data_IF_778822427533
#
_entry.id   IF_778822427533
#
_cell.length_a   1.000
_cell.length_b   1.000
_cell.length_c   1.000
_cell.angle_alpha   90.00
_cell.angle_beta   90.00
_cell.angle_gamma   90.00
#
_symmetry.space_group_name_H-M   'P 1'
#
loop_
_entity.id
_entity.type
_entity.pdbx_description
1 polymer ?
#
# COMPACT_ATOMS: atom_id res chain seq x y z
N UNK A 1 -33.56 -26.27 -0.53
CA UNK A 1 -32.95 -24.63 -0.89
C UNK A 1 -31.34 -24.68 -1.57
N UNK A 2 -31.23 -23.71 -2.34
CA UNK A 2 -29.94 -23.35 -3.21
C UNK A 2 -28.68 -22.92 -2.17
N UNK A 3 -27.48 -23.36 -2.33
CA UNK A 3 -26.78 -22.99 -1.49
C UNK A 3 -25.99 -21.54 -1.65
N UNK A 4 -25.77 -20.71 -0.80
CA UNK A 4 -24.35 -19.55 -1.51
C UNK A 4 -23.15 -20.09 -1.28
N UNK A 5 -22.17 -19.89 -2.49
CA UNK A 5 -21.07 -20.40 -2.39
C UNK A 5 -20.22 -18.73 -2.00
N UNK A 6 -19.55 -18.75 -1.17
CA UNK A 6 -18.58 -17.72 -0.56
C UNK A 6 -17.17 -17.97 -0.75
N UNK A 7 -16.61 -16.83 -1.58
CA UNK A 7 -15.36 -17.08 -2.32
C UNK A 7 -14.49 -16.06 -1.24
N UNK A 8 -13.54 -16.35 -0.41
CA UNK A 8 -12.52 -15.54 0.04
C UNK A 8 -11.12 -15.37 -0.84
N UNK A 9 -10.45 -14.19 0.08
CA UNK A 9 -9.22 -14.20 -0.89
C UNK A 9 -7.87 -14.89 -0.37
N UNK A 10 -8.20 -14.87 1.18
CA UNK A 10 -7.24 -16.68 1.42
C UNK A 10 -7.90 -17.73 2.41
N UNK A 11 -7.05 -18.59 2.46
CA UNK A 11 -7.74 -19.68 3.13
C UNK A 11 -8.05 -19.34 4.52
N UNK A 12 -6.81 -18.73 5.24
CA UNK A 12 -7.75 -18.27 6.87
C UNK A 12 -8.60 -17.42 7.05
N UNK A 13 -8.76 -16.07 5.75
CA UNK A 13 -10.11 -15.26 5.89
C UNK A 13 -11.44 -16.70 6.05
N UNK A 14 -11.43 -17.69 4.85
CA UNK A 14 -12.41 -18.57 4.68
C UNK A 14 -12.87 -19.42 6.29
N UNK A 15 -11.59 -19.55 6.89
CA UNK A 15 -11.43 -20.12 8.10
C UNK A 15 -12.40 -19.11 9.29
N UNK A 16 -11.80 -17.77 9.31
CA UNK A 16 -12.53 -17.01 10.18
C UNK A 16 -13.89 -16.91 10.13
N UNK A 17 -14.42 -17.23 8.61
CA UNK A 17 -16.16 -16.68 8.33
C UNK A 17 -16.70 -18.14 8.30
N UNK A 18 -16.23 -18.91 8.40
CA UNK A 18 -16.84 -20.19 8.87
C UNK A 18 -16.97 -20.59 10.61
N UNK A 19 -15.79 -20.09 11.12
CA UNK A 19 -16.56 -20.09 12.48
C UNK A 19 -17.50 -19.25 13.23
N UNK A 20 -17.89 -18.34 12.03
CA UNK A 20 -18.66 -16.80 12.93
C UNK A 20 -20.38 -17.64 12.17
N UNK A 21 -20.60 -18.31 11.24
CA UNK A 21 -21.50 -18.31 10.67
C UNK A 21 -22.17 -19.50 10.82
N UNK A 22 -21.58 -20.59 11.86
CA UNK A 22 -22.13 -21.59 12.44
C UNK A 22 -21.08 -22.86 12.67
N UNK A 23 -22.13 -24.24 12.23
CA UNK A 23 -21.21 -25.16 12.07
C UNK A 23 -21.10 -25.45 11.17
N UNK A 24 -19.84 -26.27 10.83
CA UNK A 24 -19.81 -26.28 9.28
C UNK A 24 -19.09 -27.49 9.11
N UNK A 25 -18.79 -28.40 8.23
CA UNK A 25 -18.25 -29.40 8.17
C UNK A 25 -17.13 -29.08 6.95
N UNK A 26 -15.90 -29.40 7.72
CA UNK A 26 -14.22 -29.16 6.86
C UNK A 26 -14.21 -30.11 5.78
N UNK A 27 -14.07 -29.71 4.55
CA UNK A 27 -13.26 -30.74 3.29
C UNK A 27 -12.55 -30.09 3.54
N UNK A 28 -11.10 -30.87 2.39
CA UNK A 28 -9.91 -30.33 1.96
C UNK A 28 -9.77 -29.16 1.69
N UNK A 29 -10.35 -28.29 0.99
CA UNK A 29 -10.47 -27.53 0.29
C UNK A 29 -11.72 -26.33 0.30
N UNK A 30 -12.83 -26.48 0.88
CA UNK A 30 -14.10 -25.77 1.63
C UNK A 30 -14.34 -26.21 3.25
N UNK A 31 -15.42 -25.51 3.50
CA UNK A 31 -16.30 -25.85 4.42
C UNK A 31 -18.11 -25.77 3.79
N UNK A 32 -18.49 -26.57 4.51
CA UNK A 32 -19.88 -26.68 3.89
C UNK A 32 -21.00 -27.07 5.14
N UNK A 33 -21.75 -26.43 5.33
CA UNK A 33 -23.26 -26.43 5.39
C UNK A 33 -24.38 -26.88 4.85
N UNK A 34 -25.60 -26.82 5.46
CA UNK A 34 -27.29 -26.31 4.52
C UNK A 34 -27.16 -25.10 3.69
N UNK A 35 -26.74 -24.15 4.23
CA UNK A 35 -26.71 -22.13 3.36
C UNK A 35 -25.81 -22.35 2.05
N UNK A 36 -24.42 -22.84 3.47
CA UNK A 36 -23.48 -22.32 2.20
C UNK A 36 -22.47 -22.85 2.38
N UNK A 37 -21.41 -22.60 1.01
CA UNK A 37 -20.01 -23.58 0.88
C UNK A 37 -18.73 -22.30 0.85
N UNK A 38 -17.76 -22.72 1.24
CA UNK A 38 -16.93 -21.52 1.78
C UNK A 38 -15.69 -21.97 1.42
N UNK A 39 -14.72 -21.38 0.43
CA UNK A 39 -13.83 -21.61 0.12
C UNK A 39 -12.58 -20.37 0.05
N UNK A 40 -11.72 -20.79 -0.75
CA UNK A 40 -10.65 -19.32 -1.18
C UNK A 40 -9.93 -19.33 -2.41
N UNK A 41 -9.71 -18.07 -2.59
CA UNK A 41 -8.62 -18.48 -4.03
C UNK A 41 -7.12 -18.09 -2.64
N UNK A 42 -6.15 -18.29 -3.94
CA UNK A 42 -4.94 -17.85 -2.45
C UNK A 42 -4.00 -16.55 -3.36
N UNK A 43 -4.93 -15.67 -3.62
CA UNK A 43 -4.62 -14.25 -4.44
C UNK A 43 -5.22 -14.66 -6.04
N UNK A 44 -4.29 -14.03 -6.85
CA UNK A 44 -4.59 -14.30 -8.15
C UNK A 44 -4.78 -15.45 -8.42
N UNK A 45 -5.58 -16.00 -9.23
CA UNK A 45 -5.70 -17.45 -9.50
C UNK A 45 -5.49 -17.00 -11.41
N UNK A 46 -5.75 -16.23 -11.92
CA UNK A 46 -5.98 -15.81 -13.25
C UNK A 46 -5.44 -14.10 -13.43
N UNK A 47 -4.50 -14.36 -14.89
CA UNK A 47 -3.98 -13.18 -15.46
C UNK A 47 -4.17 -13.34 -16.39
N UNK A 48 -3.87 -11.78 -17.28
CA UNK A 48 -4.23 -11.39 -18.78
C UNK A 48 -3.26 -12.52 -19.65
N UNK A 49 -3.88 -12.71 -20.51
CA UNK A 49 -2.93 -13.48 -21.88
C UNK A 49 -2.06 -12.55 -22.10
N UNK A 50 -0.24 -13.12 -22.72
CA UNK A 50 0.22 -12.97 -23.59
C UNK A 50 0.18 -12.04 -25.21
N UNK A 51 0.86 -11.67 -25.80
CA UNK A 51 0.79 -11.25 -26.99
C UNK A 51 0.86 -12.27 -27.75
N UNK A 52 1.48 -13.15 -27.30
CA UNK A 52 1.78 -14.23 -28.36
C UNK A 52 1.44 -15.63 -28.25
N UNK A 53 0.13 -15.22 -27.49
CA UNK A 53 -1.19 -16.01 -27.67
C UNK A 53 -2.63 -15.40 -28.49
N UNK A 54 -2.57 -14.40 -28.76
CA UNK A 54 -3.15 -13.55 -29.80
C UNK A 54 -2.24 -13.48 -31.18
N UNK A 55 -3.16 -13.85 -32.14
CA UNK A 55 -2.28 -13.39 -33.81
C UNK A 55 -0.87 -13.65 -33.51
N UNK A 56 -0.60 -12.45 -32.79
CA UNK A 56 0.89 -11.47 -32.90
C UNK A 56 2.13 -12.57 -33.71
N UNK A 57 3.02 -12.52 -34.47
CA UNK A 57 3.45 -12.81 -35.10
C UNK A 57 4.83 -13.51 -33.82
N UNK A 58 5.67 -14.15 -33.31
CA UNK A 58 6.62 -14.41 -33.04
C UNK A 58 7.93 -14.23 -34.00
N UNK A 59 8.36 -12.88 -32.98
CA UNK A 59 9.61 -12.28 -33.91
C UNK A 59 10.53 -11.05 -32.69
N UNK A 60 10.99 -10.72 -33.41
CA UNK A 60 11.89 -9.18 -32.77
C UNK A 60 10.81 -8.70 -32.37
N UNK A 61 10.98 -7.73 -31.20
CA UNK A 61 10.27 -6.94 -30.81
C UNK A 61 10.77 -5.52 -31.60
N UNK A 62 9.84 -4.64 -32.39
CA UNK A 62 10.01 -3.83 -33.41
C UNK A 62 9.23 -3.28 -33.04
N UNK A 63 9.68 -1.55 -33.73
CA UNK A 63 8.32 -0.46 -33.64
C UNK A 63 7.50 -0.52 -34.77
N UNK A 64 7.36 -1.32 -35.51
CA UNK A 64 6.46 -1.62 -36.31
C UNK A 64 5.44 -2.59 -36.24
N UNK A 65 5.56 -3.39 -35.03
CA UNK A 65 4.57 -4.33 -34.52
C UNK A 65 3.70 -3.63 -33.07
N UNK A 66 3.87 -2.56 -32.69
CA UNK A 66 3.39 -1.19 -31.61
C UNK A 66 2.34 -0.53 -32.21
N UNK A 67 1.59 -0.05 -31.52
CA UNK A 67 1.32 -0.87 -30.23
C UNK A 67 0.77 -1.81 -30.36
N UNK A 68 0.67 -3.17 -29.34
CA UNK A 68 -0.17 -4.07 -29.58
C UNK A 68 -1.46 -4.14 -28.51
N UNK A 69 -2.73 -3.89 -29.03
CA UNK A 69 -3.50 -3.41 -28.60
C UNK A 69 -4.51 -5.05 -28.58
N UNK A 70 -4.90 -6.12 -27.78
CA UNK A 70 -6.02 -7.17 -28.12
C UNK A 70 -7.56 -6.44 -28.57
N UNK A 71 -7.84 -7.81 -29.00
CA UNK A 71 -9.34 -6.98 -29.37
C UNK A 71 -10.22 -7.58 -27.97
N UNK A 72 -9.49 -8.19 -27.08
CA UNK A 72 -10.08 -8.77 -25.67
C UNK A 72 -8.95 -8.86 -24.92
N UNK A 73 -9.35 -8.90 -23.82
CA UNK A 73 -8.32 -9.52 -22.54
C UNK A 73 -8.70 -10.85 -21.95
N UNK A 74 -8.35 -11.87 -23.06
CA UNK A 74 -8.88 -13.37 -22.07
C UNK A 74 -7.14 -13.56 -21.58
N UNK A 75 -8.12 -14.14 -20.57
CA UNK A 75 -7.64 -14.85 -18.94
C UNK A 75 -7.17 -16.35 -19.19
N UNK A 76 -5.75 -16.25 -18.58
CA UNK A 76 -5.07 -17.57 -18.22
C UNK A 76 -5.03 -17.96 -17.22
N UNK A 77 -4.76 -19.31 -16.51
CA UNK A 77 -4.50 -19.77 -15.49
C UNK A 77 -3.24 -19.37 -15.00
N UNK A 78 -3.26 -18.96 -13.85
CA UNK A 78 -1.57 -19.32 -13.16
C UNK A 78 -1.17 -20.51 -12.93
N UNK A 79 0.05 -21.00 -13.50
CA UNK A 79 0.16 -22.57 -13.10
C UNK A 79 0.36 -22.73 -11.71
N UNK A 80 1.06 -22.25 -10.97
CA UNK A 80 1.07 -22.66 -9.41
C UNK A 80 -0.34 -22.56 -9.03
N UNK A 81 -1.13 -21.82 -8.91
CA UNK A 81 -2.26 -22.16 -8.74
C UNK A 81 -3.53 -22.61 -9.18
N UNK A 82 -2.67 -23.08 -10.13
CA UNK A 82 -4.45 -23.93 -11.55
C UNK A 82 -5.15 -24.94 -10.58
N UNK A 83 -4.69 -25.74 -9.90
CA UNK A 83 -5.12 -26.56 -8.60
C UNK A 83 -6.32 -26.41 -7.98
N UNK A 84 -6.08 -24.90 -7.25
CA UNK A 84 -6.77 -23.98 -6.67
C UNK A 84 -7.74 -23.66 -7.70
N UNK A 85 -7.83 -23.03 -9.16
CA UNK A 85 -8.85 -22.64 -10.18
C UNK A 85 -9.83 -23.60 -10.11
N UNK A 86 -9.24 -25.16 -10.75
CA UNK A 86 -10.14 -25.75 -10.59
C UNK A 86 -11.06 -26.42 -9.29
N UNK A 87 -10.89 -26.19 -7.92
CA UNK A 87 -11.70 -26.55 -6.98
C UNK A 87 -12.64 -25.63 -7.24
N UNK A 88 -12.25 -24.25 -7.45
CA UNK A 88 -13.34 -23.30 -7.42
C UNK A 88 -14.35 -23.29 -8.27
N UNK A 89 -13.59 -23.60 -9.81
CA UNK A 89 -14.69 -23.34 -10.90
C UNK A 89 -15.67 -25.18 -11.11
N UNK A 90 -15.02 -25.79 -9.91
CA UNK A 90 -15.97 -27.19 -9.57
C UNK A 90 -17.28 -27.06 -8.55
N UNK A 91 -16.97 -26.12 -7.71
CA UNK A 91 -17.46 -25.71 -6.46
C UNK A 91 -18.83 -24.81 -7.43
N UNK A 92 -18.47 -23.87 -7.96
CA UNK A 92 -19.10 -22.53 -8.86
C UNK A 92 -20.41 -23.49 -10.07
N UNK A 93 -19.78 -24.53 -10.46
CA UNK A 93 -20.32 -25.12 -11.15
C UNK A 93 -21.54 -26.05 -10.68
N UNK A 94 -21.47 -26.33 -8.92
CA UNK A 94 -22.78 -27.09 -8.69
C UNK A 94 -24.15 -26.83 -8.66
N UNK A 95 -25.03 -27.82 -8.94
CA UNK A 95 -26.04 -27.33 -9.20
C UNK A 95 -27.23 -26.66 -7.91
N UNK A 96 -26.55 -27.46 -6.53
CA UNK A 96 -27.53 -26.64 -5.46
C UNK A 96 -26.49 -25.12 -5.32
N UNK A 97 -25.59 -24.85 -5.35
CA UNK A 97 -25.00 -23.68 -5.66
C UNK A 97 -25.77 -23.02 -6.38
N UNK A 98 -26.28 -21.61 -5.83
CA UNK A 98 -27.24 -20.70 -6.66
C UNK A 98 -27.03 -18.91 -6.87
N UNK A 99 -26.02 -18.82 -5.81
CA UNK A 99 -25.43 -18.08 -5.30
C UNK A 99 -23.96 -17.33 -5.14
N UNK A 100 -23.31 -16.43 -5.92
CA UNK A 100 -22.19 -16.64 -5.47
C UNK A 100 -21.94 -15.35 -4.32
N UNK A 101 -21.41 -15.54 -3.50
CA UNK A 101 -20.38 -14.00 -2.30
C UNK A 101 -19.09 -13.85 -2.85
N UNK A 102 -18.64 -12.70 -2.83
CA UNK A 102 -17.15 -12.23 -2.95
C UNK A 102 -17.50 -11.63 -1.54
N UNK A 103 -16.25 -12.53 -1.02
CA UNK A 103 -15.51 -12.45 0.19
C UNK A 103 -13.97 -12.17 0.40
N UNK A 104 -13.86 -11.61 -0.87
CA UNK A 104 -12.45 -11.26 -1.29
C UNK A 104 -12.02 -9.77 -0.07
N UNK A 105 -10.44 -9.36 -0.08
CA UNK A 105 -10.11 -8.20 0.64
C UNK A 105 -11.36 -6.71 0.36
N UNK A 106 -11.48 -5.81 0.92
CA UNK A 106 -12.48 -5.05 0.64
C UNK A 106 -11.21 -3.87 0.26
N UNK A 107 -11.21 -4.29 -1.75
CA UNK A 107 -10.95 -2.93 -2.52
C UNK A 107 -10.55 -3.92 -3.53
N UNK A 108 -10.12 -2.67 -4.76
CA UNK A 108 -9.86 -3.27 -6.08
C UNK A 108 -9.48 -4.42 -6.73
N UNK A 109 -8.30 -4.80 -5.75
CA UNK A 109 -7.78 -5.92 -6.20
C UNK A 109 -8.43 -7.46 -5.44
N UNK A 110 -8.74 -7.26 -4.86
CA UNK A 110 -10.12 -7.90 -3.77
C UNK A 110 -11.25 -8.37 -4.86
N UNK A 111 -11.87 -7.34 -5.39
CA UNK A 111 -13.34 -7.34 -6.86
C UNK A 111 -12.65 -8.04 -7.84
N UNK A 112 -11.43 -7.42 -8.31
CA UNK A 112 -10.67 -8.23 -9.51
C UNK A 112 -10.40 -9.55 -9.36
N UNK A 113 -9.88 -10.51 -8.35
CA UNK A 113 -9.57 -11.39 -8.36
C UNK A 113 -11.12 -12.30 -8.15
N UNK A 114 -11.59 -12.02 -7.33
CA UNK A 114 -13.55 -12.61 -7.33
C UNK A 114 -13.80 -12.44 -9.23
N UNK A 115 -13.66 -11.39 -9.81
CA UNK A 115 -14.45 -10.90 -11.28
C UNK A 115 -13.78 -11.63 -12.02
N UNK A 116 -12.65 -12.04 -12.25
CA UNK A 116 -11.72 -12.98 -13.01
C UNK A 116 -12.28 -14.49 -13.11
N UNK A 117 -12.24 -15.35 -11.71
CA UNK A 117 -13.06 -15.98 -11.42
C UNK A 117 -14.18 -16.39 -12.08
N UNK A 118 -14.92 -15.39 -11.76
CA UNK A 118 -16.79 -15.38 -11.97
C UNK A 118 -16.34 -15.30 -14.03
N UNK A 119 -15.94 -14.67 -14.47
CA UNK A 119 -15.37 -14.56 -16.04
C UNK A 119 -15.38 -15.93 -16.73
N UNK A 120 -13.85 -16.26 -16.06
CA UNK A 120 -13.40 -17.29 -16.49
C UNK A 120 -14.24 -18.87 -16.57
N UNK A 121 -14.58 -18.74 -15.16
CA UNK A 121 -15.84 -20.21 -15.18
C UNK A 121 -17.35 -19.73 -16.19
N UNK A 122 -17.64 -18.62 -16.77
CA UNK A 122 -18.33 -18.38 -17.32
C UNK A 122 -19.68 -18.41 -16.50
N UNK A 123 -19.66 -18.69 -15.86
CA UNK A 123 -20.99 -18.20 -14.29
C UNK A 123 -22.08 -16.89 -14.54
N UNK A 124 -23.45 -17.56 -14.26
CA UNK A 124 -24.58 -16.29 -14.81
C UNK A 124 -25.49 -16.46 -13.49
N UNK A 125 -24.76 -17.17 -12.46
CA UNK A 125 -25.35 -16.91 -11.01
C UNK A 125 -24.65 -15.30 -10.66
N UNK A 126 -26.35 -15.08 -9.47
CA UNK A 126 -26.34 -13.75 -8.70
C UNK A 126 -24.85 -14.06 -8.21
N UNK A 127 -24.39 -12.61 -7.88
CA UNK A 127 -23.51 -12.32 -7.04
C UNK A 127 -23.88 -11.32 -5.93
N UNK A 128 -23.11 -11.49 -5.11
CA UNK A 128 -22.95 -10.42 -3.30
C UNK A 128 -22.16 -10.23 -3.45
N UNK A 129 -21.88 -9.21 -2.42
CA UNK A 129 -20.28 -8.60 -1.71
C UNK A 129 -20.90 -8.29 -0.49
N UNK A 130 -19.72 -9.32 0.51
CA UNK A 130 -19.85 -9.47 1.57
C UNK A 130 -18.45 -8.11 1.86
N UNK A 131 -18.51 -6.60 2.28
CA UNK A 131 -17.65 -5.79 2.52
C UNK A 131 -17.11 -5.45 3.92
N UNK A 132 -16.00 -6.28 3.95
CA UNK A 132 -15.65 -6.23 5.44
C UNK A 132 -14.46 -5.55 5.95
N UNK A 133 -14.66 -4.52 6.86
CA UNK A 133 -13.28 -3.45 7.15
C UNK A 133 -12.77 -4.07 8.33
N UNK A 134 -13.59 -4.88 9.33
CA UNK A 134 -13.32 -5.61 10.30
C UNK A 134 -13.26 -7.14 10.41
N UNK A 135 -12.35 -7.74 11.29
CA UNK A 135 -12.32 -9.16 10.78
C UNK A 135 -12.92 -9.71 12.53
N UNK A 136 -13.70 -9.05 13.42
CA UNK A 136 -14.78 -9.52 14.08
C UNK A 136 -15.57 -10.32 14.40
N UNK A 137 -15.92 -11.06 15.03
CA UNK A 137 -17.14 -12.12 14.69
C UNK A 137 -18.31 -10.84 14.84
N UNK A 138 -18.64 -9.63 15.04
CA UNK A 138 -19.44 -9.01 15.17
C UNK A 138 -19.40 -8.10 13.89
N UNK A 139 -18.57 -7.78 13.56
CA UNK A 139 -18.66 -6.75 12.06
C UNK A 139 -18.60 -8.45 10.86
N UNK A 140 -17.84 -9.63 10.79
CA UNK A 140 -18.61 -10.39 9.82
C UNK A 140 -20.41 -10.82 9.97
N UNK A 141 -20.71 -11.14 11.05
CA UNK A 141 -22.38 -11.46 11.16
C UNK A 141 -23.35 -9.99 10.47
N UNK A 142 -22.62 -8.64 10.65
CA UNK A 142 -23.19 -7.55 10.10
C UNK A 142 -22.99 -7.35 8.92
N UNK A 143 -21.61 -7.70 8.29
CA UNK A 143 -21.59 -7.40 6.58
C UNK A 143 -22.30 -8.51 6.17
N UNK A 144 -22.72 -9.86 6.70
CA UNK A 144 -23.27 -10.94 5.78
C UNK A 144 -25.45 -10.18 6.35
N UNK A 145 -25.12 -9.85 6.86
CA UNK A 145 -26.90 -9.12 7.21
C UNK A 145 -27.22 -8.27 6.39
N UNK A 146 -25.97 -7.32 5.75
CA UNK A 146 -25.88 -6.25 4.58
C UNK A 146 -25.21 -6.54 3.27
N UNK A 147 -25.24 -7.36 2.44
CA UNK A 147 -24.75 -7.84 1.90
C UNK A 147 -24.89 -6.86 0.41
N UNK A 148 -23.90 -6.28 -0.18
CA UNK A 148 -23.98 -5.45 -1.39
C UNK A 148 -24.49 -6.24 -2.65
N UNK A 149 -25.65 -5.50 -3.57
CA UNK A 149 -25.80 -6.41 -4.86
C UNK A 149 -24.33 -6.13 -5.72
N UNK A 150 -24.67 -6.89 -6.76
CA UNK A 150 -23.70 -6.86 -7.81
C UNK A 150 -23.34 -5.52 -8.56
N UNK A 151 -24.90 -4.84 -8.51
CA UNK A 151 -24.57 -3.44 -9.53
C UNK A 151 -24.03 -2.45 -8.68
N UNK A 152 -23.63 -2.34 -6.99
CA UNK A 152 -23.29 -1.38 -6.26
C UNK A 152 -21.79 -1.57 -6.30
N UNK A 153 -21.68 -2.91 -6.70
CA UNK A 153 -20.03 -3.22 -7.20
C UNK A 153 -19.49 -2.61 -8.24
N UNK A 154 -20.04 -2.69 -9.24
CA UNK A 154 -20.07 -2.92 -10.77
C UNK A 154 -18.73 -1.03 -11.51
N UNK A 155 -19.37 -0.18 -10.44
CA UNK A 155 -18.05 0.99 -10.39
C UNK A 155 -16.44 0.43 -9.96
N UNK A 156 -16.48 -0.19 -9.32
CA UNK A 156 -15.21 -0.69 -8.31
C UNK A 156 -14.74 -1.82 -9.26
N UNK A 157 -15.37 -2.83 -9.90
CA UNK A 157 -15.22 -3.96 -10.54
C UNK A 157 -14.57 -3.05 -12.00
N UNK A 158 -15.11 -2.39 -12.79
CA UNK A 158 -15.10 -1.68 -13.60
C UNK A 158 -13.26 -0.82 -13.43
N UNK A 159 -12.97 -0.04 -12.45
CA UNK A 159 -11.81 0.46 -12.09
C UNK A 159 -10.98 -0.57 -11.84
N UNK A 160 -11.31 -1.37 -11.19
CA UNK A 160 -10.28 -2.57 -10.65
C UNK A 160 -9.57 -3.16 -12.51
N UNK A 161 -10.95 -3.20 -13.45
CA UNK A 161 -10.26 -3.98 -14.80
C UNK A 161 -9.79 -2.79 -15.35
N UNK A 162 -10.20 -1.82 -15.34
CA UNK A 162 -9.44 -0.90 -16.30
C UNK A 162 -8.03 -0.50 -15.50
N UNK A 163 -7.96 -0.59 -14.26
CA UNK A 163 -6.36 -0.51 -14.10
C UNK A 163 -5.22 -2.15 -14.58
N UNK A 164 -5.98 -3.26 -14.36
CA UNK A 164 -5.34 -4.34 -15.04
C UNK A 164 -4.95 -4.32 -16.28
N UNK A 165 -5.62 -3.93 -17.41
CA UNK A 165 -5.83 -3.58 -18.69
C UNK A 165 -4.80 -2.42 -18.85
N UNK A 166 -4.45 -1.58 -18.28
CA UNK A 166 -4.08 -0.47 -18.38
C UNK A 166 -2.79 -0.54 -18.12
N UNK A 167 -2.46 -1.64 -17.02
CA UNK A 167 -1.24 -2.06 -16.15
C UNK A 167 -0.70 -3.03 -17.49
N UNK A 168 -1.48 -3.84 -18.49
CA UNK A 168 -0.56 -5.01 -19.34
C UNK A 168 -0.44 -3.99 -20.48
N UNK A 169 -1.19 -2.90 -21.09
CA UNK A 169 -1.07 -2.45 -22.41
C UNK A 169 0.17 -1.54 -21.89
N UNK A 170 0.20 -0.90 -20.66
CA UNK A 170 1.84 -0.18 -20.81
C UNK A 170 2.72 -1.09 -20.22
N UNK A 171 2.54 -1.84 -19.50
CA UNK A 171 3.60 -2.61 -19.19
C UNK A 171 4.49 -3.61 -20.28
N UNK A 172 3.59 -4.10 -21.36
CA UNK A 172 4.71 -4.92 -22.47
C UNK A 172 4.24 -3.78 -23.90
N UNK A 173 3.70 -2.58 -24.36
CA UNK A 173 3.93 -1.66 -25.00
C UNK A 173 5.24 -1.32 -24.89
N UNK A 174 4.97 -0.66 -23.70
CA UNK A 174 6.56 0.12 -23.08
C UNK A 174 7.93 -0.60 -23.16
N UNK A 175 7.74 -2.06 -22.77
CA UNK A 175 8.79 -2.71 -22.72
C UNK A 175 9.16 -3.02 -24.06
N UNK A 176 8.18 -3.58 -24.80
CA UNK A 176 9.00 -3.77 -26.29
C UNK A 176 9.26 -2.53 -27.10
N UNK A 177 8.52 -1.50 -26.67
CA UNK A 177 9.22 -0.47 -27.45
C UNK A 177 10.90 0.69 -26.83
N UNK A 178 10.92 0.16 -25.20
CA UNK A 178 12.16 0.50 -25.06
C UNK A 178 13.23 -0.73 -24.96
N UNK A 179 12.78 -2.03 -25.19
CA UNK A 179 14.02 -3.05 -25.32
C UNK A 179 14.50 -2.81 -27.06
N UNK A 180 13.30 -2.64 -27.86
CA UNK A 180 13.65 -2.13 -29.17
C UNK A 180 14.86 -1.48 -29.33
N UNK A 181 14.27 -0.06 -28.62
CA UNK A 181 15.16 1.14 -28.72
C UNK A 181 16.69 0.50 -28.54
N UNK A 182 16.79 -0.12 -27.48
CA UNK A 182 18.12 0.05 -26.68
C UNK A 182 18.46 -1.22 -27.21
N UNK A 183 18.26 -2.06 -27.93
CA UNK A 183 18.23 -3.41 -28.91
C UNK A 183 19.43 -2.81 -29.91
N UNK A 184 18.83 -1.27 -30.58
CA UNK A 184 19.06 -1.16 -31.75
C UNK A 184 20.81 -1.02 -32.47
N UNK A 185 21.67 -1.52 -31.66
CA UNK A 185 23.08 -1.39 -31.45
C UNK A 185 23.80 -2.79 -31.63
N UNK A 186 22.57 -3.82 -31.94
CA UNK A 186 23.13 -5.26 -31.90
C UNK A 186 22.27 -5.80 -30.43
N UNK A 187 22.57 -7.02 -30.17
CA UNK A 187 22.24 -8.11 -28.62
C UNK A 187 20.74 -7.73 -28.66
N UNK A 188 20.13 -8.42 -27.44
CA UNK A 188 18.91 -7.64 -26.71
C UNK A 188 19.13 -7.68 -25.40
N UNK A 189 19.04 -6.55 -25.14
CA UNK A 189 18.93 -5.56 -24.19
C UNK A 189 17.26 -5.28 -23.50
N UNK A 190 16.95 -6.15 -22.38
CA UNK A 190 15.82 -5.67 -21.94
C UNK A 190 15.24 -4.89 -21.04
N UNK A 191 14.50 -3.84 -21.73
CA UNK A 191 14.21 -2.46 -20.83
C UNK A 191 12.58 -2.88 -20.29
N UNK A 192 12.34 -3.18 -19.37
CA UNK A 192 11.07 -3.43 -18.38
C UNK A 192 10.50 -1.85 -18.24
N UNK A 193 9.39 -1.73 -18.54
CA UNK A 193 8.53 -0.12 -18.25
C UNK A 193 7.21 -0.53 -17.55
N UNK A 194 6.85 0.00 -16.29
CA UNK A 194 5.79 -0.32 -15.91
C UNK A 194 5.47 1.19 -15.08
N UNK A 195 4.05 1.26 -14.89
CA UNK A 195 3.49 1.95 -14.07
C UNK A 195 3.73 2.34 -12.95
N UNK A 196 4.16 1.29 -12.15
CA UNK A 196 4.68 1.82 -10.96
C UNK A 196 6.55 1.84 -10.71
N UNK A 197 6.90 0.68 -11.72
CA UNK A 197 8.60 0.77 -11.45
C UNK A 197 8.90 1.74 -12.27
N UNK A 198 8.76 2.43 -13.66
CA UNK A 198 9.54 3.58 -14.20
C UNK A 198 9.34 4.69 -13.46
N UNK A 199 7.72 5.03 -13.05
CA UNK A 199 7.83 6.70 -12.02
C UNK A 199 8.93 6.42 -10.90
N UNK A 200 8.85 5.40 -9.87
CA UNK A 200 9.86 5.15 -8.76
C UNK A 200 11.08 4.94 -8.98
N UNK A 201 11.44 4.68 -10.54
CA UNK A 201 12.90 4.81 -10.85
C UNK A 201 13.31 5.87 -10.75
N UNK A 202 12.19 6.54 -12.02
CA UNK A 202 12.48 8.27 -12.27
C UNK A 202 13.17 9.04 -10.73
N UNK A 203 11.94 9.14 -10.14
CA UNK A 203 11.96 9.57 -8.52
C UNK A 203 13.57 9.10 -8.34
N UNK A 204 14.42 8.38 -8.17
CA UNK A 204 15.44 8.27 -7.68
C UNK A 204 16.41 8.60 -8.53
N UNK A 205 16.73 8.37 -9.65
CA UNK A 205 17.21 9.28 -10.72
C UNK A 205 17.42 10.63 -10.64
N UNK A 206 16.42 11.40 -10.57
CA UNK A 206 16.32 12.98 -10.34
C UNK A 206 17.07 13.14 -8.41
N UNK A 207 16.93 12.50 -7.68
CA UNK A 207 17.21 12.27 -6.75
C UNK A 207 18.89 12.22 -6.65
N UNK A 208 19.03 11.21 -7.25
CA UNK A 208 20.74 10.98 -7.41
C UNK A 208 21.63 12.29 -9.02
N UNK A 209 20.64 12.54 -9.46
CA UNK A 209 21.31 13.49 -10.15
C UNK A 209 21.43 14.98 -9.33
N UNK A 210 20.59 15.42 -8.88
CA UNK A 210 20.43 16.32 -7.74
C UNK A 210 21.48 16.27 -6.43
N UNK A 211 21.96 15.44 -6.01
CA UNK A 211 23.38 14.88 -5.27
C UNK A 211 24.27 14.92 -6.29
N UNK A 212 24.55 14.67 -7.26
CA UNK A 212 25.56 14.73 -8.08
C UNK A 212 25.81 15.91 -8.90
N UNK A 213 24.53 16.98 -8.54
CA UNK A 213 25.10 18.43 -9.01
C UNK A 213 25.41 19.16 -7.32
N UNK A 214 24.88 18.70 -6.57
CA UNK A 214 24.95 19.48 -5.28
C UNK A 214 26.25 20.03 -5.01
N UNK A 215 26.47 21.17 -5.19
CA UNK A 215 27.44 21.97 -4.92
C UNK A 215 27.49 22.44 -3.43
N UNK A 216 28.42 22.29 -2.25
CA UNK A 216 28.47 22.58 -1.11
C UNK A 216 29.13 24.88 -1.42
N UNK A 217 28.10 25.12 -0.02
CA UNK A 217 28.40 25.82 0.07
C UNK A 217 28.45 26.45 1.39
N UNK A 218 29.73 27.36 1.93
CA UNK A 218 30.00 27.78 2.89
C UNK A 218 28.72 28.57 3.52
N UNK A 219 28.47 28.60 4.60
CA UNK A 219 27.46 29.43 5.40
C UNK A 219 28.11 29.41 7.09
N UNK A 220 27.70 30.63 7.51
CA UNK A 220 28.41 30.92 8.86
C UNK A 220 26.77 31.60 10.09
N UNK A 221 26.91 30.65 10.91
CA UNK A 221 25.83 30.92 12.31
C UNK A 221 26.65 31.59 13.57
N UNK A 222 25.70 32.38 13.74
CA UNK A 222 26.57 33.47 14.72
C UNK A 222 25.58 32.78 16.55
N UNK A 223 26.31 32.29 16.99
CA UNK A 223 26.07 31.87 18.19
C UNK A 223 26.86 32.97 19.52
N UNK A 224 25.81 32.78 20.57
CA UNK A 224 25.93 34.26 21.93
C UNK A 224 26.03 33.29 22.78
N UNK A 225 26.67 34.19 24.30
CA UNK A 225 26.28 33.42 25.27
C UNK A 225 25.66 34.97 25.73
N UNK A 226 24.56 35.19 26.70
CA UNK A 226 24.13 36.28 27.04
C UNK A 226 24.33 35.90 28.82
N UNK A 227 24.83 36.89 29.66
CA UNK A 227 24.76 36.94 30.99
C UNK A 227 23.17 37.41 31.66
N UNK A 228 22.96 37.01 32.65
CA UNK A 228 21.80 37.71 33.44
C UNK A 228 21.53 37.46 34.99
N UNK A 229 20.96 37.57 35.61
CA UNK A 229 21.07 37.63 36.95
C UNK A 229 20.70 35.99 36.96
N UNK A 230 19.89 35.45 36.69
CA UNK A 230 19.91 33.49 36.90
C UNK A 230 21.02 32.61 36.26
N UNK A 231 21.93 33.70 35.67
CA UNK A 231 22.82 32.60 34.87
C UNK A 231 23.10 33.25 33.65
N UNK A 232 23.90 32.16 32.97
CA UNK A 232 24.07 32.63 31.43
C UNK A 232 23.36 31.41 30.87
N UNK A 233 22.55 31.90 29.16
CA UNK A 233 22.07 30.97 28.89
C UNK A 233 22.74 31.25 27.18
N UNK A 234 23.04 30.26 26.42
CA UNK A 234 22.98 30.65 24.50
C UNK A 234 22.29 30.40 23.78
N UNK A 235 22.13 31.48 23.00
CA UNK A 235 21.45 32.00 21.98
C UNK A 235 21.85 32.15 20.98
N UNK A 236 21.10 31.88 19.36
CA UNK A 236 21.58 31.76 18.07
C UNK A 236 21.29 32.64 17.52
N UNK A 237 21.42 33.77 16.47
CA UNK A 237 21.11 34.51 15.64
C UNK A 237 20.33 34.01 14.39
N UNK A 238 19.08 34.65 13.91
CA UNK A 238 18.20 34.29 13.31
C UNK A 238 17.82 36.04 12.48
N UNK A 239 17.80 35.88 11.00
CA UNK A 239 16.68 37.06 10.14
C UNK A 239 15.30 36.89 10.77
N UNK A 240 14.94 37.89 10.91
CA UNK A 240 13.49 38.11 11.44
C UNK A 240 12.90 38.04 10.28
N UNK A 241 13.09 38.54 8.88
CA UNK A 241 12.99 38.89 7.90
C UNK A 241 13.13 38.22 6.93
N UNK A 242 13.58 37.04 7.20
CA UNK A 242 13.55 35.58 5.94
C UNK A 242 12.54 35.36 5.62
N UNK A 243 12.18 35.43 4.03
CA UNK A 243 11.36 34.73 3.32
C UNK A 243 12.15 33.55 2.93
N UNK A 244 12.11 32.43 2.87
CA UNK A 244 12.33 30.99 2.18
C UNK A 244 12.03 31.25 0.69
N UNK A 245 12.87 31.50 -0.51
CA UNK A 245 12.94 30.97 -1.83
C UNK A 245 12.57 29.92 -2.38
N UNK A 246 11.35 29.83 -3.72
CA UNK A 246 11.23 28.51 -3.81
C UNK A 246 12.27 28.11 -4.42
N UNK A 247 12.57 27.10 -4.24
CA UNK A 247 14.07 26.26 -4.92
C UNK A 247 15.27 26.29 -3.94
N UNK A 248 15.43 26.96 -3.29
CA UNK A 248 16.33 27.25 -1.90
C UNK A 248 16.14 26.36 -0.85
N UNK A 249 16.61 24.96 -0.72
CA UNK A 249 16.46 23.97 0.13
C UNK A 249 17.45 24.36 1.30
N UNK A 250 18.70 25.37 1.14
CA UNK A 250 19.77 25.44 1.47
C UNK A 250 19.58 26.47 2.28
N UNK A 251 18.75 27.87 2.37
CA UNK A 251 18.38 28.86 2.38
C UNK A 251 17.77 28.66 4.11
N UNK A 252 18.21 28.96 5.23
CA UNK A 252 17.43 29.37 6.55
C UNK A 252 17.49 30.48 7.52
N UNK A 253 17.14 31.05 7.93
CA UNK A 253 16.90 32.15 8.92
C UNK A 253 17.95 32.54 9.69
N UNK A 254 18.60 31.44 9.95
CA UNK A 254 19.75 31.18 10.91
C UNK A 254 21.32 31.42 10.06
N UNK A 255 21.27 31.34 8.73
CA UNK A 255 22.37 30.76 7.85
C UNK A 255 22.68 32.50 6.97
N UNK A 256 24.14 32.91 7.47
CA UNK A 256 24.72 34.38 7.10
C UNK A 256 25.62 33.42 5.82
N UNK A 257 25.41 33.71 4.59
CA UNK A 257 26.46 33.62 3.71
C UNK A 257 27.50 34.26 3.12
N UNK A 258 27.35 35.18 4.11
CA UNK A 258 28.98 35.76 3.95
C UNK A 258 29.46 36.37 4.93
N UNK A 259 30.88 36.29 4.92
CA UNK A 259 31.60 36.04 6.12
C UNK A 259 31.58 37.48 7.00
N UNK A 260 31.78 38.52 5.95
CA UNK A 260 31.49 40.11 6.29
C UNK A 260 30.60 40.31 6.98
N UNK A 261 29.65 39.75 6.60
CA UNK A 261 28.32 40.16 7.26
C UNK A 261 28.13 39.36 8.45
N UNK A 262 28.72 38.39 8.54
CA UNK A 262 28.38 37.54 9.97
C UNK A 262 29.58 38.61 10.62
N UNK A 263 30.82 38.66 10.59
CA UNK A 263 31.55 39.56 11.48
C UNK A 263 31.20 40.60 11.84
N UNK A 264 29.86 41.44 11.05
CA UNK A 264 29.77 43.13 11.58
C UNK A 264 28.37 42.58 12.41
N UNK A 265 27.56 41.62 12.25
CA UNK A 265 27.02 41.28 13.74
C UNK A 265 27.23 40.71 14.38
N UNK A 266 28.50 40.08 14.24
CA UNK A 266 29.25 39.74 15.60
C UNK A 266 29.73 40.87 16.82
N UNK A 267 30.23 42.10 15.91
CA UNK A 267 30.80 43.21 16.38
C UNK A 267 29.70 43.96 16.49
N UNK A 268 28.77 44.17 16.22
CA UNK A 268 27.85 44.62 16.68
C UNK A 268 27.38 44.46 18.12
N UNK A 269 27.17 43.19 18.16
CA UNK A 269 26.44 42.16 19.25
C UNK A 269 27.51 42.43 20.37
N UNK A 270 28.96 41.81 19.99
CA UNK A 270 29.66 41.78 21.40
C UNK A 270 29.74 43.02 22.36
N UNK A 271 29.70 42.23 23.81
CA UNK A 271 29.97 43.14 24.98
C UNK A 271 28.57 44.22 24.59
N UNK A 272 27.35 43.96 24.20
CA UNK A 272 26.59 45.01 24.31
C UNK A 272 25.42 44.51 24.84
N UNK A 273 24.38 45.28 26.47
CA UNK A 273 23.62 44.38 26.74
C UNK A 273 22.49 44.20 25.69
N UNK A 274 21.73 43.36 25.99
CA UNK A 274 20.58 42.87 24.90
C UNK A 274 19.11 43.03 25.90
N UNK A 275 18.07 43.41 24.81
CA UNK A 275 16.86 43.53 25.62
C UNK A 275 16.05 41.83 25.01
N UNK A 276 15.82 41.52 26.31
CA UNK A 276 15.03 39.87 26.13
C UNK A 276 13.53 40.26 26.25
N UNK A 277 12.60 39.50 25.60
CA UNK A 277 11.49 38.99 25.73
C UNK A 277 11.07 37.80 25.41
N UNK A 278 10.27 37.32 26.80
CA UNK A 278 9.70 36.08 27.11
C UNK A 278 8.79 36.13 26.43
N UNK A 279 8.05 35.56 24.93
CA UNK A 279 6.88 34.88 24.96
C UNK A 279 6.92 33.34 25.14
N UNK A 280 5.54 33.08 26.47
CA UNK A 280 4.85 31.94 26.70
C UNK A 280 3.99 31.57 25.89
N UNK A 281 3.43 30.61 25.13
CA UNK A 281 1.81 29.92 24.56
C UNK A 281 2.17 28.76 24.94
N UNK A 282 0.64 28.11 25.44
CA UNK A 282 -0.04 27.18 25.83
C UNK A 282 0.04 26.42 24.55
N UNK A 283 1.06 24.74 24.57
CA UNK A 283 1.32 24.28 23.21
C UNK A 283 0.72 22.92 23.53
N UNK A 284 -0.20 22.20 22.85
CA UNK A 284 -0.99 21.13 22.65
C UNK A 284 -0.48 19.90 22.08
N UNK A 285 0.48 18.50 22.49
CA UNK A 285 1.20 17.80 21.29
C UNK A 285 0.06 16.56 22.10
N UNK A 286 -0.77 16.06 20.94
CA UNK A 286 -1.61 15.34 20.09
C UNK A 286 -0.74 14.26 20.49
N UNK A 287 -1.40 12.78 21.21
CA UNK A 287 -0.54 11.40 21.21
C UNK A 287 -0.87 11.32 19.71
N UNK A 288 0.95 10.47 18.81
CA UNK A 288 0.66 10.07 17.47
C UNK A 288 -0.37 9.36 16.94
N UNK A 289 -0.76 8.94 16.00
CA UNK A 289 -1.84 8.11 15.32
C UNK A 289 -0.74 6.86 14.92
N UNK A 290 -1.63 5.48 14.71
CA UNK A 290 -1.41 4.65 14.55
C UNK A 290 -0.82 4.80 13.16
N UNK A 291 -0.02 3.17 13.36
CA UNK A 291 0.90 2.90 12.23
C UNK A 291 0.18 2.46 11.18
N UNK A 292 0.15 3.31 9.63
CA UNK A 292 0.39 2.58 8.48
C UNK A 292 1.45 1.71 8.35
N UNK A 293 1.02 0.92 6.98
CA UNK A 293 2.23 0.36 6.18
C UNK A 293 3.37 1.02 6.15
N UNK A 294 3.56 2.10 5.20
CA UNK A 294 4.35 2.90 4.94
C UNK A 294 4.86 3.20 6.44
N UNK A 295 3.85 3.83 7.25
CA UNK A 295 5.02 4.43 8.57
C UNK A 295 5.66 3.42 9.55
N UNK A 296 5.19 2.55 9.25
CA UNK A 296 5.87 1.33 10.48
C UNK A 296 7.00 0.75 9.54
N UNK A 297 7.19 0.78 8.43
CA UNK A 297 8.49 0.61 7.44
C UNK A 297 9.33 1.40 7.70
N UNK A 298 8.93 2.80 7.50
CA UNK A 298 9.66 3.73 7.53
C UNK A 298 10.57 3.70 9.10
N UNK A 299 9.56 3.93 10.39
CA UNK A 299 10.20 3.77 11.66
C UNK A 299 10.99 2.38 12.00
N UNK A 300 10.55 1.34 11.11
CA UNK A 300 11.05 -0.01 11.43
C UNK A 300 13.06 0.27 10.76
N UNK A 301 12.55 0.37 9.76
CA UNK A 301 13.87 0.88 8.61
C UNK A 301 14.70 2.01 9.73
N UNK A 302 14.24 3.33 10.30
CA UNK A 302 15.50 3.67 11.00
C UNK A 302 15.74 3.55 12.22
N UNK A 303 15.12 2.38 13.05
CA UNK A 303 15.83 2.14 14.48
C UNK A 303 16.15 0.44 13.88
N UNK A 304 15.70 0.24 13.21
CA UNK A 304 16.63 -1.18 13.40
C UNK A 304 17.37 -1.88 11.76
N UNK A 305 16.77 -0.76 10.45
CA UNK A 305 17.89 -0.91 9.77
C UNK A 305 17.12 -2.16 8.61
N UNK A 306 16.15 -2.73 9.32
CA UNK A 306 14.71 -3.50 8.57
C UNK A 306 14.17 -3.30 7.06
N UNK A 307 14.99 -4.06 6.32
CA UNK A 307 14.06 -3.26 4.19
C UNK A 307 12.64 -3.22 4.66
N UNK A 308 11.73 -3.16 3.68
CA UNK A 308 10.51 -2.62 3.78
C UNK A 308 9.69 -4.05 3.38
N UNK A 309 10.44 -4.72 2.79
CA UNK A 309 9.88 -6.25 2.39
C UNK A 309 10.11 -7.27 4.00
N UNK A 310 10.85 -7.15 4.66
CA UNK A 310 11.49 -7.95 5.86
C UNK A 310 10.04 -7.22 7.45
N UNK A 311 10.13 -6.32 6.59
CA UNK A 311 9.20 -5.48 8.23
C UNK A 311 7.26 -5.73 7.47
N UNK A 312 7.23 -5.66 6.39
CA UNK A 312 6.27 -6.58 5.50
C UNK A 312 5.51 -7.67 6.44
N UNK A 313 7.08 -8.75 6.10
CA UNK A 313 6.58 -10.33 6.12
C UNK A 313 6.87 -10.56 7.48
N UNK A 314 7.42 -9.67 8.60
CA UNK A 314 7.27 -9.69 10.16
C UNK A 314 5.96 -9.26 10.22
N UNK A 315 5.44 -8.40 9.89
CA UNK A 315 3.61 -7.64 10.43
C UNK A 315 2.69 -8.65 9.58
N UNK A 316 3.07 -9.58 8.66
CA UNK A 316 1.95 -10.59 8.19
C UNK A 316 1.90 -11.48 8.87
N UNK A 317 2.82 -12.29 9.22
CA UNK A 317 3.39 -13.38 10.64
C UNK A 317 2.08 -12.90 11.93
N UNK A 318 2.72 -11.51 12.13
CA UNK A 318 1.80 -11.35 13.76
C UNK A 318 0.49 -11.44 13.17
N UNK A 319 0.10 -11.16 11.72
CA UNK A 319 -1.42 -11.12 11.74
C UNK A 319 -2.02 -12.60 11.16
N UNK A 320 -1.38 -12.90 10.48
CA UNK A 320 -1.97 -14.24 10.07
C UNK A 320 -1.41 -15.57 11.12
N UNK A 321 -0.59 -15.58 11.67
CA UNK A 321 0.10 -16.68 12.38
C UNK A 321 -0.43 -16.48 13.94
N UNK A 322 0.01 -15.40 14.61
CA UNK A 322 -0.26 -14.74 15.94
C UNK A 322 -0.97 -14.19 16.03
N UNK A 323 -1.92 -13.67 15.00
CA UNK A 323 -3.32 -12.77 15.42
C UNK A 323 -2.84 -11.83 16.39
N UNK A 324 -1.67 -10.93 16.38
CA UNK A 324 -1.88 -9.71 17.51
C UNK A 324 -1.70 -8.37 16.78
N UNK A 325 -1.38 -8.35 15.43
CA UNK A 325 -1.88 -7.43 14.47
C UNK A 325 -3.08 -7.95 13.79
N UNK A 326 -3.70 -5.92 13.51
CA UNK A 326 -4.69 -5.72 12.40
C UNK A 326 -3.97 -6.18 11.07
N UNK A 327 -4.86 -5.77 10.11
CA UNK A 327 -4.29 -6.53 8.71
C UNK A 327 -2.98 -4.82 8.20
N UNK A 328 -2.28 -5.42 7.82
CA UNK A 328 -0.89 -4.89 7.90
C UNK A 328 -0.81 -3.95 6.46
N UNK A 329 -1.53 -4.55 5.39
CA UNK A 329 -1.45 -3.86 4.13
C UNK A 329 -2.83 -2.46 4.31
N UNK A 330 -2.68 -1.77 5.42
CA UNK A 330 -3.44 -0.54 5.32
C UNK A 330 -2.46 0.86 5.06
N UNK A 331 -3.73 1.63 4.83
CA UNK A 331 -3.06 2.83 4.37
C UNK A 331 -3.60 3.72 5.72
N UNK A 332 -4.89 3.28 6.57
CA UNK A 332 -5.40 3.71 7.90
C UNK A 332 -4.31 3.45 8.90
N UNK A 333 -4.72 4.88 9.64
CA UNK A 333 -3.92 5.46 11.05
C UNK A 333 -4.84 5.47 12.65
N UNK A 334 -6.28 4.71 12.01
CA UNK A 334 -7.29 4.74 12.83
C UNK A 334 -7.78 2.86 13.08
N UNK A 335 -8.30 2.69 14.11
CA UNK A 335 -9.10 1.19 14.04
C UNK A 335 -10.81 1.71 13.88
N UNK A 336 -11.17 0.96 13.29
CA UNK A 336 -12.85 1.06 13.72
C UNK A 336 -12.75 0.61 14.78
N UNK A 337 -14.39 1.63 15.14
CA UNK A 337 -15.01 1.42 16.76
C UNK A 337 -15.35 0.24 17.15
N UNK A 338 -15.96 -0.75 16.67
CA UNK A 338 -15.78 -2.35 17.33
C UNK A 338 -14.41 -2.82 17.99
N UNK A 339 -13.56 -1.58 17.45
CA UNK A 339 -12.28 -2.31 18.40
C UNK A 339 -11.89 -1.86 19.76
N UNK A 340 -12.68 -0.77 20.10
CA UNK A 340 -12.58 0.07 21.40
C UNK A 340 -12.18 -0.97 22.38
N UNK A 341 -13.58 -2.06 22.88
CA UNK A 341 -13.11 -2.81 23.82
C UNK A 341 -12.29 -3.86 23.63
N UNK A 342 -11.61 -4.27 22.65
CA UNK A 342 -10.22 -5.07 22.15
C UNK A 342 -9.21 -4.18 22.94
N UNK A 343 -8.80 -2.61 22.12
CA UNK A 343 -8.26 -1.75 22.99
C UNK A 343 -7.98 -1.82 24.25
N UNK A 344 -9.11 -1.44 24.76
CA UNK A 344 -9.34 -1.46 26.11
C UNK A 344 -8.88 -2.28 27.17
N UNK A 345 -9.12 -3.69 26.37
CA UNK A 345 -8.58 -4.96 27.09
C UNK A 345 -7.06 -5.50 26.88
N UNK A 346 -6.41 -4.62 26.16
CA UNK A 346 -5.14 -4.66 25.54
C UNK A 346 -4.16 -3.47 26.28
N UNK A 347 -4.53 -3.03 26.69
CA UNK A 347 -4.27 -1.97 27.76
C UNK A 347 -3.98 -2.02 29.03
N UNK A 348 -4.86 -2.32 29.48
CA UNK A 348 -5.29 -3.21 30.85
C UNK A 348 -3.94 -4.37 30.77
N UNK A 349 -3.98 -5.05 29.82
CA UNK A 349 -2.64 -6.00 30.18
C UNK A 349 -1.14 -5.87 30.37
N UNK A 350 -1.27 -4.41 29.67
CA UNK A 350 0.08 -4.10 29.33
C UNK A 350 0.16 -2.89 30.52
N UNK A 351 -0.78 -2.40 31.62
CA UNK A 351 -0.23 -1.38 32.73
C UNK A 351 0.71 -2.84 33.91
N UNK A 352 1.30 -2.01 34.30
CA UNK A 352 2.13 -2.81 34.82
C UNK A 352 3.42 -3.34 34.00
N UNK A 353 3.11 -3.46 33.38
CA UNK A 353 4.85 -3.47 32.00
C UNK A 353 5.60 -2.55 31.64
N UNK A 354 6.86 -3.00 31.89
CA UNK A 354 8.29 -1.91 31.10
C UNK A 354 7.91 -1.81 29.61
N UNK A 355 7.06 -1.72 29.03
CA UNK A 355 6.60 -1.24 27.51
C UNK A 355 5.70 0.23 27.71
#
# INVERSE_FOLDING_TARGET
MGKALIIAEKPSVAGDISKVLGKFHKNADFYENDDYVISSAVGHLLTICVPEQFEVKRGKWTFVNLPVIPPHFDLLPIEKNEARLKVLLKLIKRKDVTTLINACDAGREGELIFRYIVQYSKSDKPIQRLWLQSMTAASIREGFAALRTDEQMLPLADAATCRSESDWLIGINGTRAMTAFNSKSGGFHLTTVGRVQTPTLAILVEREEKIKKFVSRDYWEIHGTFGAQGGEYPGRWFDEKFSKKEGDEQSKPERVWEIARAEEIQKKCLGKPGIVTEESKPTTSMSPLLYDLTSLQRDANSRFGFSAKNTLGLAQALYERHKVLTYPRTDSRALPEDYIGTVKTTLGMLEGTNY
#
